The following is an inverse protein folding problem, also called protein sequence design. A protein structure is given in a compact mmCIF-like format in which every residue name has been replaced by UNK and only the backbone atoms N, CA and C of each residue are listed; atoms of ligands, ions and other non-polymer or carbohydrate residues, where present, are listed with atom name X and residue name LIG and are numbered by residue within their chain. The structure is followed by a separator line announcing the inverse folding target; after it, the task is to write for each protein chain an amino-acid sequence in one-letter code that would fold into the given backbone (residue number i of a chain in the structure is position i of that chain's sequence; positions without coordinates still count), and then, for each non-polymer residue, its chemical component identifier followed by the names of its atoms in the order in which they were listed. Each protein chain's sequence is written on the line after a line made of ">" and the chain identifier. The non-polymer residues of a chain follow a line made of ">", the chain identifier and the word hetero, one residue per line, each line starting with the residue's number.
data_IF_155705306496
#
_entry.id   IF_155705306496
#
_cell.length_a   1.000
_cell.length_b   1.000
_cell.length_c   1.000
_cell.angle_alpha   90.00
_cell.angle_beta   90.00
_cell.angle_gamma   90.00
#
_symmetry.space_group_name_H-M   'P 1'
#
loop_
_entity.id
_entity.type
_entity.pdbx_description
1 polymer ?
#
# COMPACT_ATOMS: atom_id res chain seq x y z
N UNK A 1 -28.32 -49.66 -14.39
CA UNK A 1 -27.37 -49.17 -14.50
C UNK A 1 -27.17 -47.64 -15.33
N UNK A 2 -26.96 -46.39 -14.23
CA UNK A 2 -26.93 -45.41 -14.99
C UNK A 2 -25.91 -44.39 -13.99
N UNK A 3 -25.07 -44.31 -14.50
CA UNK A 3 -23.90 -43.60 -14.29
C UNK A 3 -24.18 -42.45 -13.63
N UNK A 4 -23.76 -41.95 -11.94
CA UNK A 4 -23.33 -40.76 -11.25
C UNK A 4 -22.61 -40.46 -11.97
N UNK A 5 -22.54 -39.48 -12.54
CA UNK A 5 -21.84 -37.72 -13.24
C UNK A 5 -21.10 -37.53 -11.91
N UNK A 6 -19.63 -37.23 -11.61
CA UNK A 6 -19.60 -36.47 -10.67
C UNK A 6 -19.26 -34.93 -10.80
N UNK A 7 -19.47 -34.31 -9.33
CA UNK A 7 -19.44 -32.76 -10.12
C UNK A 7 -18.18 -32.87 -9.49
N UNK A 8 -16.90 -32.89 -9.91
CA UNK A 8 -15.39 -32.81 -9.44
C UNK A 8 -15.26 -31.48 -10.35
N UNK A 9 -15.52 -29.92 -10.60
CA UNK A 9 -15.55 -29.15 -11.43
C UNK A 9 -15.70 -27.65 -10.94
N UNK A 10 -15.66 -26.97 -9.80
CA UNK A 10 -16.36 -25.83 -8.97
C UNK A 10 -15.36 -25.32 -7.88
N UNK A 11 -13.54 -25.51 -8.12
CA UNK A 11 -13.40 -25.37 -7.38
C UNK A 11 -11.97 -24.38 -8.41
N UNK A 12 -11.81 -23.75 -9.50
CA UNK A 12 -10.82 -23.20 -10.24
C UNK A 12 -10.86 -21.93 -10.71
N UNK A 13 -11.72 -20.34 -10.03
CA UNK A 13 -11.47 -19.22 -10.62
C UNK A 13 -12.07 -18.14 -9.34
N UNK A 14 -10.87 -18.33 -8.72
CA UNK A 14 -10.78 -17.18 -7.69
C UNK A 14 -9.93 -16.72 -7.52
N UNK A 15 -8.66 -17.00 -8.71
CA UNK A 15 -6.72 -16.42 -8.25
C UNK A 15 -6.34 -16.05 -9.59
N UNK A 16 -7.64 -15.08 -10.29
CA UNK A 16 -7.13 -14.23 -11.07
C UNK A 16 -7.38 -12.70 -10.82
N UNK A 17 -8.19 -12.17 -9.99
CA UNK A 17 -8.71 -10.74 -9.74
C UNK A 17 -7.86 -9.94 -8.71
N UNK A 18 -7.26 -10.64 -7.98
CA UNK A 18 -6.45 -9.68 -6.87
C UNK A 18 -5.01 -8.99 -7.18
N UNK A 19 -4.49 -9.45 -7.84
CA UNK A 19 -3.31 -9.22 -8.35
C UNK A 19 -3.37 -7.32 -9.34
N UNK A 20 -4.28 -6.93 -9.47
CA UNK A 20 -4.93 -5.59 -10.15
C UNK A 20 -4.89 -4.60 -9.06
N UNK A 21 -6.17 -5.62 -8.15
CA UNK A 21 -6.69 -3.98 -6.66
C UNK A 21 -5.58 -2.99 -6.62
N UNK A 22 -4.63 -3.66 -5.39
CA UNK A 22 -3.41 -2.60 -4.82
C UNK A 22 -2.68 -2.06 -5.77
N UNK A 23 -2.64 -2.50 -6.86
CA UNK A 23 -1.85 -1.44 -8.02
C UNK A 23 -2.63 -0.11 -8.63
N UNK A 24 -3.55 -0.27 -8.64
CA UNK A 24 -5.02 0.56 -8.97
C UNK A 24 -4.73 1.32 -7.32
N UNK A 25 -4.93 0.73 -6.28
CA UNK A 25 -5.13 1.88 -5.33
C UNK A 25 -3.71 2.64 -5.08
N UNK A 26 -2.91 1.87 -4.77
CA UNK A 26 -1.53 3.19 -4.58
C UNK A 26 -1.40 3.88 -6.16
N UNK A 27 -1.89 3.65 -7.49
CA UNK A 27 -1.86 4.69 -8.66
C UNK A 27 -2.94 5.53 -7.79
N UNK A 28 -3.67 5.47 -7.94
CA UNK A 28 -5.03 6.13 -7.32
C UNK A 28 -4.68 6.78 -6.32
N UNK A 29 -3.90 6.58 -5.46
CA UNK A 29 -3.43 7.36 -3.95
C UNK A 29 -2.23 8.60 -4.96
N UNK A 30 -1.34 8.07 -5.48
CA UNK A 30 -0.37 8.63 -6.05
C UNK A 30 -0.91 9.70 -6.93
N UNK A 31 -1.76 9.73 -7.54
CA UNK A 31 -2.36 10.63 -8.62
C UNK A 31 -3.26 11.45 -7.81
N UNK A 32 -4.19 11.01 -6.50
CA UNK A 32 -4.45 12.46 -5.54
C UNK A 32 -3.64 12.87 -5.09
N UNK A 33 -2.08 12.70 -4.54
CA UNK A 33 -0.92 13.03 -4.38
C UNK A 33 -0.78 13.88 -5.20
N UNK A 34 -0.91 13.98 -6.05
CA UNK A 34 -0.11 14.73 -7.28
C UNK A 34 -1.08 15.85 -7.61
N UNK A 35 -2.19 15.64 -7.73
CA UNK A 35 -3.97 17.01 -7.54
C UNK A 35 -3.07 17.94 -6.70
N UNK A 36 -2.59 19.22 -6.61
CA UNK A 36 -2.65 20.10 -5.77
C UNK A 36 -3.80 20.44 -5.23
N UNK A 37 -4.81 20.18 -5.69
CA UNK A 37 -6.33 20.64 -5.40
C UNK A 37 -7.13 19.85 -4.74
N UNK A 38 -6.43 18.39 -4.46
CA UNK A 38 -7.29 17.72 -3.86
C UNK A 38 -6.42 18.03 -2.25
N UNK A 39 -7.81 18.00 -1.15
CA UNK A 39 -7.02 18.11 0.41
C UNK A 39 -6.80 16.83 0.92
N UNK A 40 -5.59 17.04 1.77
CA UNK A 40 -4.70 15.86 2.40
C UNK A 40 -6.07 15.16 3.23
N UNK A 41 -6.67 15.91 3.70
CA UNK A 41 -7.85 14.88 4.31
C UNK A 41 -8.63 14.28 3.30
N UNK A 42 -9.08 14.66 2.37
CA UNK A 42 -9.62 13.93 1.44
C UNK A 42 -8.85 12.47 0.81
N UNK A 43 -8.02 12.75 0.38
CA UNK A 43 -6.61 11.72 0.29
C UNK A 43 -6.26 10.44 1.26
N UNK A 44 -6.77 11.05 2.80
CA UNK A 44 -6.57 10.43 3.78
C UNK A 44 -8.11 9.23 3.85
N UNK A 45 -8.92 9.85 3.84
CA UNK A 45 -10.44 9.22 3.73
C UNK A 45 -11.22 8.11 2.82
N UNK A 46 -10.10 8.29 1.86
CA UNK A 46 -9.83 7.85 0.27
C UNK A 46 -9.24 6.66 0.48
N UNK A 47 -8.04 6.83 0.61
CA UNK A 47 -7.12 5.90 0.47
C UNK A 47 -6.80 4.71 2.04
N UNK A 48 -6.70 5.67 2.83
CA UNK A 48 -5.80 5.21 4.11
C UNK A 48 -7.19 4.51 4.88
N UNK A 49 -6.47 3.65 6.00
CA UNK A 49 -7.16 2.96 7.14
C UNK A 49 -7.57 3.67 8.12
N UNK A 50 -8.82 3.42 8.37
CA UNK A 50 -9.41 4.41 9.31
C UNK A 50 -9.06 3.57 10.89
N UNK A 51 -8.39 4.32 11.93
CA UNK A 51 -8.37 3.77 13.11
C UNK A 51 -9.68 4.24 13.66
N UNK A 52 -10.52 3.20 14.37
CA UNK A 52 -11.64 3.08 15.10
C UNK A 52 -11.44 3.31 16.77
N UNK A 53 -9.87 3.53 17.30
CA UNK A 53 -9.44 2.80 18.70
C UNK A 53 -9.33 4.38 18.90
N UNK A 54 -9.77 4.84 19.84
CA UNK A 54 -9.55 6.02 20.55
C UNK A 54 -9.18 7.60 20.50
N UNK A 55 -10.04 8.10 20.20
CA UNK A 55 -10.30 9.59 20.06
C UNK A 55 -9.38 10.44 21.02
N UNK A 56 -8.65 10.36 21.53
CA UNK A 56 -7.89 11.39 22.63
C UNK A 56 -6.32 11.31 21.41
N UNK A 57 -6.05 10.10 20.37
CA UNK A 57 -4.71 9.82 19.97
C UNK A 57 -5.27 9.81 18.63
N UNK A 58 -6.41 10.49 18.65
CA UNK A 58 -6.98 10.58 16.90
C UNK A 58 -5.97 11.49 16.18
N UNK A 59 -5.93 12.82 16.75
CA UNK A 59 -5.41 14.09 16.25
C UNK A 59 -3.99 14.06 15.91
N UNK A 60 -3.40 13.29 16.83
CA UNK A 60 -1.95 13.60 16.66
C UNK A 60 -1.79 11.90 15.38
N UNK A 61 -2.55 11.34 15.23
CA UNK A 61 -2.29 9.70 13.98
C UNK A 61 -2.76 10.50 13.08
N UNK A 62 -3.66 11.61 12.30
CA UNK A 62 -4.16 12.22 12.17
C UNK A 62 -3.24 13.13 11.48
N UNK A 63 -2.57 13.96 12.26
CA UNK A 63 -1.60 14.98 12.13
C UNK A 63 -0.48 14.07 11.23
N UNK A 64 0.17 12.95 11.67
CA UNK A 64 1.08 12.05 11.49
C UNK A 64 0.95 11.52 9.44
N UNK A 65 -0.83 11.35 9.22
CA UNK A 65 -0.65 11.01 8.48
C UNK A 65 -0.83 12.07 7.24
N UNK A 66 -1.38 13.37 7.58
CA UNK A 66 -0.91 14.64 6.76
C UNK A 66 0.14 14.74 6.62
N UNK A 67 0.70 15.13 7.21
CA UNK A 67 2.36 15.28 7.53
C UNK A 67 2.59 14.16 6.24
N UNK A 68 2.72 12.99 6.23
CA UNK A 68 3.38 11.81 5.42
C UNK A 68 2.59 11.94 4.15
N UNK A 69 1.62 12.22 3.65
CA UNK A 69 1.00 12.26 2.81
C UNK A 69 0.91 13.61 2.06
N UNK A 70 1.46 15.19 2.90
CA UNK A 70 2.19 15.84 2.19
C UNK A 70 3.81 15.71 1.58
N UNK A 71 4.43 15.02 2.50
CA UNK A 71 5.74 14.40 1.87
C UNK A 71 5.48 14.14 0.59
N UNK A 72 4.54 12.72 0.76
CA UNK A 72 4.80 12.25 -0.93
C UNK A 72 4.58 13.01 -1.86
N UNK A 73 3.23 14.12 -1.27
CA UNK A 73 2.74 14.79 -2.58
C UNK A 73 4.29 15.86 -3.47
N UNK A 74 5.43 16.54 -1.74
CA UNK A 74 6.04 17.13 -2.32
C UNK A 74 7.26 16.56 -3.37
N UNK A 75 7.36 14.99 -3.14
CA UNK A 75 8.25 14.11 -3.90
C UNK A 75 7.77 14.13 -5.23
N UNK A 76 6.66 13.84 -5.61
CA UNK A 76 5.71 13.23 -6.66
C UNK A 76 5.30 14.69 -7.84
N UNK A 77 5.48 15.83 -6.87
CA UNK A 77 5.01 16.47 -8.04
C UNK A 77 5.73 17.30 -9.18
N UNK A 78 7.04 16.96 -8.84
CA UNK A 78 7.93 16.82 -10.25
C UNK A 78 7.82 15.64 -10.77
N UNK A 79 7.44 14.24 -10.47
CA UNK A 79 7.67 12.92 -11.59
C UNK A 79 7.20 13.08 -12.22
N UNK A 80 6.90 12.10 -13.13
CA UNK A 80 6.01 11.81 -14.25
C UNK A 80 6.16 10.48 -14.01
N UNK A 81 4.84 10.19 -13.48
CA UNK A 81 3.75 8.81 -13.31
C UNK A 81 4.07 7.91 -13.66
N UNK A 82 3.90 7.85 -15.35
CA UNK A 82 4.05 7.04 -16.38
C UNK A 82 5.60 5.98 -16.27
N UNK A 83 6.69 6.59 -15.73
CA UNK A 83 7.72 6.46 -15.38
C UNK A 83 8.10 4.88 -14.16
N UNK A 84 6.67 6.13 -13.17
CA UNK A 84 6.89 4.46 -12.00
C UNK A 84 6.56 3.56 -12.20
N UNK A 85 6.65 2.41 -11.53
CA UNK A 85 6.43 0.99 -11.34
C UNK A 85 5.99 0.89 -10.09
N UNK A 86 5.60 -0.17 -9.91
CA UNK A 86 5.02 -0.93 -8.41
C UNK A 86 5.21 -2.05 -8.52
N UNK A 87 6.31 -2.51 -7.42
CA UNK A 87 6.25 -4.39 -7.33
C UNK A 87 6.25 -5.08 -5.98
N UNK A 88 5.86 -5.63 -6.35
CA UNK A 88 5.38 -6.69 -4.38
C UNK A 88 6.89 -6.72 -3.77
N UNK A 89 6.80 -6.82 -2.80
CA UNK A 89 8.19 -7.32 -2.07
C UNK A 89 8.62 -8.90 -2.28
N UNK A 90 7.61 -9.29 -2.44
CA UNK A 90 7.62 -10.64 -2.50
C UNK A 90 8.56 -11.22 -3.78
N UNK A 91 8.66 -10.50 -4.51
CA UNK A 91 9.20 -10.50 -6.09
C UNK A 91 10.64 -9.97 -6.14
N UNK A 92 11.07 -8.92 -4.38
CA UNK A 92 12.07 -8.56 -4.79
C UNK A 92 13.71 -8.37 -3.30
N UNK A 93 13.96 -9.56 -3.68
CA UNK A 93 15.40 -9.77 -2.84
C UNK A 93 15.92 -8.84 -1.57
N UNK A 94 15.86 -7.40 -2.30
CA UNK A 94 16.48 -6.54 -1.61
C UNK A 94 15.99 -6.03 -0.62
N UNK A 95 14.43 -5.80 -0.96
CA UNK A 95 13.58 -5.33 -0.46
C UNK A 95 13.11 -6.32 0.81
N UNK A 96 13.03 -7.67 0.60
CA UNK A 96 12.65 -8.42 1.81
C UNK A 96 13.67 -8.17 2.66
N UNK A 97 15.27 -8.00 2.55
CA UNK A 97 16.24 -8.07 3.59
C UNK A 97 16.21 -6.55 4.63
N UNK A 98 15.08 -5.97 3.89
CA UNK A 98 15.39 -4.56 5.04
C UNK A 98 14.17 -4.93 5.91
N UNK A 99 13.15 -5.87 6.05
CA UNK A 99 12.20 -5.95 6.81
C UNK A 99 12.54 -7.05 7.99
N UNK A 100 12.32 -7.02 8.59
CA UNK A 100 12.77 -8.64 9.86
C UNK A 100 11.89 -9.30 10.07
N UNK A 101 10.33 -9.53 9.97
CA UNK A 101 9.67 -10.48 9.24
C UNK A 101 8.23 -9.69 8.86
N UNK A 102 7.60 -9.81 7.32
CA UNK A 102 6.43 -9.29 7.37
C UNK A 102 6.19 -10.13 6.11
N UNK A 103 4.84 -10.23 6.17
CA UNK A 103 4.10 -10.76 4.79
C UNK A 103 4.20 -9.85 3.77
N UNK A 104 5.63 -10.69 2.89
CA UNK A 104 5.87 -9.80 1.48
C UNK A 104 4.54 -10.02 0.63
N UNK A 105 3.72 -10.40 0.96
CA UNK A 105 2.49 -10.65 -0.39
C UNK A 105 1.48 -9.18 -0.10
N UNK A 106 1.78 -8.55 1.09
CA UNK A 106 1.13 -7.21 1.44
C UNK A 106 1.41 -5.99 1.23
N UNK A 107 3.48 -6.09 1.13
CA UNK A 107 4.21 -5.01 0.90
C UNK A 107 4.24 -4.62 -0.55
N UNK A 108 4.24 -3.79 -1.36
CA UNK A 108 4.52 -2.90 -2.11
C UNK A 108 5.37 -1.63 -1.91
N UNK A 109 6.19 -1.52 -3.59
CA UNK A 109 7.09 -0.44 -3.11
C UNK A 109 6.95 0.36 -4.80
N UNK A 110 7.20 1.35 -4.34
CA UNK A 110 6.85 2.28 -5.52
C UNK A 110 8.47 2.67 -6.27
N UNK A 111 8.71 2.58 -7.07
CA UNK A 111 9.80 2.34 -7.55
C UNK A 111 10.21 3.70 -8.94
N UNK A 112 11.41 4.81 -9.17
CA UNK A 112 11.68 5.39 -10.17
C UNK A 112 12.79 4.47 -10.50
N UNK A 113 12.86 4.14 -12.10
CA UNK A 113 13.74 2.59 -12.00
C UNK A 113 14.34 1.75 -11.23
N UNK A 114 15.70 1.76 -10.56
CA UNK A 114 16.29 0.87 -9.24
C UNK A 114 15.74 1.89 -8.29
N UNK A 115 15.67 3.17 -7.95
CA UNK A 115 15.58 3.82 -6.77
C UNK A 115 13.90 3.47 -6.38
N UNK A 116 13.83 2.94 -5.08
CA UNK A 116 12.95 3.08 -3.99
C UNK A 116 12.24 4.51 -3.92
N UNK A 117 10.87 4.86 -3.91
CA UNK A 117 10.66 6.04 -3.30
C UNK A 117 9.81 5.52 -2.01
N UNK A 118 8.68 5.07 -2.01
CA UNK A 118 8.33 4.51 -0.86
C UNK A 118 7.55 3.24 -1.19
N UNK A 119 7.25 2.54 0.82
CA UNK A 119 6.66 1.47 1.42
C UNK A 119 5.58 1.45 1.36
N UNK A 120 4.52 0.33 0.82
CA UNK A 120 2.66 0.59 0.97
C UNK A 120 3.26 -0.85 1.90
N UNK A 121 2.35 -0.84 2.73
CA UNK A 121 1.98 -2.10 3.65
C UNK A 121 -0.01 -1.59 2.55
N UNK A 122 -0.34 -3.16 2.06
CA UNK A 122 -1.93 -2.85 1.91
C UNK A 122 -2.28 -4.35 2.84
N UNK A 123 -3.84 -3.99 3.31
CA UNK A 123 -4.39 -4.73 3.82
C UNK A 123 -6.04 -4.66 3.47
N UNK A 124 -6.83 -5.52 3.44
CA UNK A 124 -8.51 -5.23 3.31
C UNK A 124 -8.78 -3.73 2.64
N UNK A 125 -8.04 -3.72 0.96
CA UNK A 125 -8.31 -2.75 0.07
C UNK A 125 -8.10 -1.27 0.43
N UNK A 126 -7.49 -1.00 1.78
CA UNK A 126 -6.61 -0.02 1.97
C UNK A 126 -5.16 0.03 2.63
N UNK A 127 -4.03 1.34 2.42
CA UNK A 127 -3.20 1.96 2.98
C UNK A 127 -3.31 1.36 4.36
N UNK A 128 -2.39 0.26 5.06
CA UNK A 128 -2.14 0.26 6.08
C UNK A 128 -0.99 1.04 6.82
N UNK A 129 -0.23 1.05 6.06
CA UNK A 129 1.32 2.01 6.54
C UNK A 129 1.78 2.36 4.88
N UNK A 130 2.23 3.39 5.27
CA UNK A 130 3.21 3.97 3.96
C UNK A 130 3.99 4.71 4.42
N UNK A 131 4.82 5.02 5.74
CA UNK A 131 5.65 5.51 6.73
C UNK A 131 6.70 4.05 6.93
N UNK A 132 7.92 4.04 6.98
CA UNK A 132 8.75 3.50 7.49
C UNK A 132 9.46 3.77 8.65
N UNK A 133 10.20 3.40 9.61
CA UNK A 133 11.13 3.67 10.90
C UNK A 133 12.55 2.77 10.09
N UNK A 134 13.75 3.34 10.46
CA UNK A 134 15.13 2.43 10.42
C UNK A 134 15.38 2.55 11.66
N UNK A 135 15.25 1.52 12.01
CA UNK A 135 16.25 0.80 13.27
C UNK A 135 17.21 -0.19 12.75
N UNK A 136 18.49 0.19 12.88
CA UNK A 136 19.93 -0.50 12.96
C UNK A 136 19.99 -1.04 11.52
N UNK A 137 19.42 -0.27 10.38
CA UNK A 137 19.19 -1.01 9.50
C UNK A 137 18.08 -1.65 8.57
N UNK A 138 17.20 -1.95 9.63
CA UNK A 138 16.02 -2.74 9.31
C UNK A 138 14.84 -1.67 9.20
N UNK A 139 13.82 -1.62 8.77
CA UNK A 139 12.87 -0.94 8.29
C UNK A 139 11.61 -1.92 9.23
N UNK A 140 10.70 -0.93 9.73
CA UNK A 140 9.84 -1.02 10.32
C UNK A 140 8.29 -0.36 10.02
N UNK A 141 7.37 -0.79 9.52
CA UNK A 141 6.25 -0.10 9.24
C UNK A 141 5.76 0.70 10.41
N UNK A 142 5.26 1.58 10.44
CA UNK A 142 4.36 2.37 11.22
C UNK A 142 2.81 2.47 11.00
N UNK A 143 2.08 1.14 11.38
CA UNK A 143 0.83 0.89 10.86
C UNK A 143 -0.11 1.71 11.39
N UNK A 144 -1.13 2.60 11.17
CA UNK A 144 -2.24 3.54 11.03
C UNK A 144 -3.03 3.03 11.60
N UNK A 145 -4.17 1.60 11.54
CA UNK A 145 -4.88 0.97 11.95
C UNK A 145 -4.67 -0.68 12.36
N UNK A 146 -5.16 -0.98 13.20
CA UNK A 146 -5.30 -2.36 13.31
C UNK A 146 -5.90 -3.34 12.91
#
# INVERSE_FOLDING_TARGET
>A
MKFLMIPFLMIFLISCNVRGQEDKLIRNFITSCKDKNIELATVREQYICENKDNVDKKTALDKFIEDGISSIREEIQSKDLSKLSIVKASNDIKVQKEFLETDFSKIFVLKEKQKILFYFLIENDKITAFNVLNKGGIKVFIKLCN
#
